data_IF_756133375615
#
_entry.id   IF_756133375615
#
_cell.length_a   1.000
_cell.length_b   1.000
_cell.length_c   1.000
_cell.angle_alpha   90.00
_cell.angle_beta   90.00
_cell.angle_gamma   90.00
#
_symmetry.space_group_name_H-M   'P 1'
#
loop_
_entity.id
_entity.type
_entity.pdbx_description
1 polymer ?
#
# COMPACT_ATOMS: atom_id res chain seq x y z
N UNK A 1 51.26 21.63 21.80
CA UNK A 1 50.65 21.24 21.32
C UNK A 1 49.20 21.36 20.86
N UNK A 2 49.33 21.40 19.57
CA UNK A 2 47.56 21.71 19.07
C UNK A 2 47.00 20.85 18.13
N UNK A 3 45.97 20.53 18.56
CA UNK A 3 45.18 19.29 17.77
C UNK A 3 44.37 20.49 16.94
N UNK A 4 44.14 20.44 15.27
CA UNK A 4 43.54 20.77 14.42
C UNK A 4 42.28 19.64 14.68
N UNK A 5 41.03 20.11 14.64
CA UNK A 5 39.86 18.88 14.34
C UNK A 5 39.46 19.49 13.15
N UNK A 6 40.27 18.84 11.90
CA UNK A 6 39.35 18.55 10.45
C UNK A 6 37.70 18.12 10.36
N UNK A 7 37.22 19.23 10.04
CA UNK A 7 35.78 18.87 10.11
C UNK A 7 35.82 18.07 8.69
N UNK A 8 35.64 17.24 8.53
CA UNK A 8 35.21 16.27 6.84
C UNK A 8 33.51 16.64 6.40
N UNK A 9 33.18 17.61 6.26
CA UNK A 9 31.69 17.84 5.74
C UNK A 9 31.19 16.53 4.42
N UNK A 10 30.78 15.90 5.16
CA UNK A 10 30.18 14.95 3.52
C UNK A 10 29.07 15.56 2.90
N UNK A 11 29.49 15.79 1.59
CA UNK A 11 28.69 16.19 0.77
C UNK A 11 27.34 15.00 0.32
N UNK A 12 26.10 15.28 1.29
CA UNK A 12 25.47 14.29 0.47
C UNK A 12 25.45 14.51 -0.85
N UNK A 13 25.76 13.55 -1.87
CA UNK A 13 25.17 13.23 -3.23
C UNK A 13 23.42 13.27 -3.12
N UNK A 14 22.92 13.57 -3.87
CA UNK A 14 21.10 13.65 -3.92
C UNK A 14 21.23 12.87 -4.91
N UNK A 15 20.60 11.78 -4.94
CA UNK A 15 20.75 10.48 -6.38
C UNK A 15 20.16 11.29 -7.39
N UNK A 16 20.30 11.21 -8.75
CA UNK A 16 19.86 11.73 -10.38
C UNK A 16 18.43 11.79 -10.13
N UNK A 17 17.35 10.82 -9.22
CA UNK A 17 16.39 10.21 -9.75
C UNK A 17 15.57 11.31 -8.46
N UNK A 18 16.26 11.89 -7.82
CA UNK A 18 15.44 12.84 -6.57
C UNK A 18 15.44 14.29 -7.02
N UNK A 19 16.20 14.27 -7.80
CA UNK A 19 15.97 15.84 -8.33
C UNK A 19 14.65 16.69 -9.05
N UNK A 20 14.11 17.35 -8.77
CA UNK A 20 13.25 18.19 -9.78
C UNK A 20 13.66 18.08 -11.32
N UNK A 21 13.09 17.57 -12.06
CA UNK A 21 13.50 17.66 -13.70
C UNK A 21 12.28 19.26 -13.98
N UNK A 22 12.50 19.60 -15.24
CA UNK A 22 11.61 20.56 -15.69
C UNK A 22 12.01 20.75 -17.05
N UNK A 23 11.40 21.64 -17.86
CA UNK A 23 11.40 22.21 -19.07
C UNK A 23 11.25 23.64 -18.63
N UNK A 24 11.48 24.72 -18.64
CA UNK A 24 11.01 26.08 -19.43
C UNK A 24 11.31 26.46 -20.69
N UNK A 25 9.53 27.05 -21.09
CA UNK A 25 9.91 26.93 -22.56
C UNK A 25 9.23 28.75 -22.31
N UNK A 26 10.01 29.50 -23.08
CA UNK A 26 9.28 31.16 -23.40
C UNK A 26 8.48 30.96 -25.00
N UNK A 27 7.72 32.01 -24.75
CA UNK A 27 7.14 31.76 -26.12
C UNK A 27 7.80 32.57 -27.06
N UNK A 28 8.82 33.29 -26.83
CA UNK A 28 9.52 34.29 -27.71
C UNK A 28 10.67 34.78 -26.89
N UNK A 29 12.01 34.48 -27.94
CA UNK A 29 13.09 34.83 -27.62
C UNK A 29 13.29 36.22 -27.69
N UNK A 30 12.86 37.27 -27.82
CA UNK A 30 12.69 38.61 -28.41
C UNK A 30 11.33 39.30 -28.77
N UNK A 31 11.43 40.09 -27.28
CA UNK A 31 9.91 41.15 -26.60
C UNK A 31 10.61 42.75 -27.28
N UNK A 32 9.26 43.43 -27.82
CA UNK A 32 9.15 44.59 -28.25
C UNK A 32 8.42 45.22 -27.34
N UNK A 33 8.86 46.46 -27.02
CA UNK A 33 8.27 47.41 -26.14
C UNK A 33 7.35 47.47 -25.95
N UNK A 34 6.32 47.40 -24.73
CA UNK A 34 4.58 47.29 -24.63
C UNK A 34 4.18 45.33 -24.91
N UNK A 35 5.11 44.38 -25.39
CA UNK A 35 4.81 43.29 -25.21
C UNK A 35 5.39 42.64 -23.79
N UNK A 36 4.63 41.50 -23.23
CA UNK A 36 4.89 40.58 -22.34
C UNK A 36 5.41 39.35 -23.21
N UNK A 37 6.55 38.71 -22.95
CA UNK A 37 6.53 37.33 -23.22
C UNK A 37 5.52 36.20 -22.14
N UNK A 38 5.28 34.93 -22.59
CA UNK A 38 4.97 34.39 -21.51
C UNK A 38 5.90 33.28 -21.03
N UNK A 39 6.04 33.08 -20.24
CA UNK A 39 6.60 31.62 -19.59
C UNK A 39 5.71 30.51 -18.72
N UNK A 40 6.41 29.33 -19.42
CA UNK A 40 5.71 28.22 -19.58
C UNK A 40 6.84 27.40 -18.39
N UNK A 41 6.64 27.23 -16.82
CA UNK A 41 7.55 25.91 -16.26
C UNK A 41 7.02 24.86 -16.07
N UNK A 42 7.21 23.70 -16.73
CA UNK A 42 6.69 22.52 -15.84
C UNK A 42 7.68 21.62 -15.13
N UNK A 43 7.38 21.67 -13.76
CA UNK A 43 8.30 20.69 -13.40
C UNK A 43 7.64 19.22 -13.17
N UNK A 44 8.62 18.47 -13.26
CA UNK A 44 8.34 16.78 -13.12
C UNK A 44 9.13 16.90 -11.40
N UNK A 45 8.33 16.35 -10.26
CA UNK A 45 8.60 16.26 -9.02
C UNK A 45 9.06 14.33 -9.01
N UNK A 46 10.31 14.24 -8.75
CA UNK A 46 10.35 12.58 -8.44
C UNK A 46 9.48 12.03 -7.44
N UNK A 47 8.49 11.67 -7.44
CA UNK A 47 7.87 11.68 -5.74
C UNK A 47 8.46 9.55 -5.85
N UNK A 48 9.22 9.26 -4.76
CA UNK A 48 10.22 8.02 -4.24
C UNK A 48 8.82 7.30 -4.30
N UNK A 49 9.45 6.34 -5.11
CA UNK A 49 9.00 4.97 -5.22
C UNK A 49 8.45 4.41 -3.88
N UNK A 50 7.38 3.67 -3.12
CA UNK A 50 6.84 3.27 -1.67
C UNK A 50 8.47 2.17 -1.58
N UNK A 51 8.80 1.28 -2.79
CA UNK A 51 10.06 0.57 -2.78
C UNK A 51 11.69 1.23 -2.03
N UNK A 52 11.58 2.78 -2.09
CA UNK A 52 12.57 3.20 -1.50
C UNK A 52 12.49 3.97 -0.57
N UNK A 53 11.04 2.91 0.42
CA UNK A 53 10.85 4.02 1.86
C UNK A 53 10.79 2.91 2.17
N UNK A 54 10.05 1.76 1.89
CA UNK A 54 9.83 0.40 2.50
C UNK A 54 10.39 -0.83 1.89
N UNK A 55 10.55 -1.72 2.32
CA UNK A 55 11.10 -2.75 1.71
C UNK A 55 9.60 -3.87 2.40
N UNK A 56 9.40 -4.82 1.23
CA UNK A 56 8.42 -5.87 1.71
C UNK A 56 9.28 -6.86 1.95
N UNK A 57 9.96 -7.96 3.03
CA UNK A 57 10.40 -8.25 3.14
C UNK A 57 9.90 -9.85 3.50
N UNK A 58 10.39 -11.37 3.50
CA UNK A 58 9.65 -12.26 3.58
C UNK A 58 9.41 -12.17 5.05
N UNK A 59 8.06 -12.97 5.27
CA UNK A 59 7.16 -13.81 4.47
C UNK A 59 6.66 -12.84 3.35
N UNK A 60 5.71 -11.67 4.33
CA UNK A 60 5.25 -10.49 3.67
C UNK A 60 5.04 -9.15 4.30
N UNK A 61 6.58 -9.03 5.21
CA UNK A 61 6.47 -8.12 6.19
C UNK A 61 6.96 -6.89 5.69
N UNK A 62 6.22 -5.90 6.38
CA UNK A 62 6.73 -4.29 5.89
C UNK A 62 7.67 -3.59 6.81
N UNK A 63 8.77 -3.15 6.37
CA UNK A 63 9.84 -2.56 7.12
C UNK A 63 10.53 -1.21 6.32
N UNK A 64 9.60 -0.12 6.91
CA UNK A 64 10.49 1.30 6.38
C UNK A 64 11.93 1.43 6.26
N UNK A 65 12.43 2.29 5.61
CA UNK A 65 14.02 2.44 5.72
C UNK A 65 14.35 3.72 6.52
N UNK A 66 13.56 4.62 6.71
CA UNK A 66 13.17 6.00 6.95
C UNK A 66 12.32 6.07 7.75
N UNK A 67 11.85 7.03 8.77
CA UNK A 67 10.66 7.45 9.73
C UNK A 67 9.45 7.35 8.70
N UNK A 68 8.37 7.17 8.59
CA UNK A 68 7.16 7.37 7.65
C UNK A 68 6.06 7.67 8.76
N UNK A 69 5.01 8.16 8.28
CA UNK A 69 3.94 7.97 8.28
C UNK A 69 2.83 7.19 7.85
N UNK A 70 2.14 6.14 8.61
CA UNK A 70 1.53 5.16 8.20
C UNK A 70 -0.24 5.32 8.01
N UNK A 71 -0.75 5.48 6.78
CA UNK A 71 -2.18 5.44 6.62
C UNK A 71 -2.84 4.58 7.00
N UNK A 72 -4.00 3.80 7.21
CA UNK A 72 -4.40 2.31 6.51
C UNK A 72 -6.29 2.89 6.27
N UNK A 73 -6.51 2.09 5.12
CA UNK A 73 -8.26 2.33 4.67
C UNK A 73 -8.30 0.75 4.64
N UNK A 74 -9.74 0.55 4.26
CA UNK A 74 -10.23 -0.16 4.14
C UNK A 74 -11.00 -0.27 2.84
N UNK A 75 -11.03 -0.74 1.86
CA UNK A 75 -11.52 -0.46 0.23
C UNK A 75 -12.45 -1.07 0.07
N UNK A 76 -12.70 -2.50 1.11
CA UNK A 76 -13.69 -3.62 1.02
C UNK A 76 -13.83 -4.65 1.37
N UNK A 77 -14.84 -5.59 1.54
CA UNK A 77 -14.95 -6.41 2.51
C UNK A 77 -15.92 -7.34 1.52
N UNK A 78 -15.82 -8.59 0.54
CA UNK A 78 -16.55 -9.21 -0.32
C UNK A 78 -16.69 -10.47 1.39
N UNK A 79 -16.60 -10.40 2.24
CA UNK A 79 -16.80 -12.25 3.04
C UNK A 79 -18.14 -12.30 3.00
N UNK A 80 -18.82 -13.49 3.15
CA UNK A 80 -20.14 -13.81 3.14
C UNK A 80 -19.98 -15.35 2.98
N UNK A 81 -21.65 -15.72 3.44
CA UNK A 81 -22.03 -17.49 3.21
C UNK A 81 -23.41 -16.81 2.53
N UNK A 82 -23.26 -17.70 1.49
CA UNK A 82 -24.56 -17.71 0.41
C UNK A 82 -24.79 -15.93 0.14
N UNK A 83 -25.91 -15.99 0.30
CA UNK A 83 -26.22 -14.40 0.08
C UNK A 83 -25.91 -13.63 1.76
N UNK A 84 -25.73 -13.88 2.51
CA UNK A 84 -25.59 -13.70 3.89
C UNK A 84 -24.15 -12.82 4.07
N UNK A 85 -24.10 -11.49 4.17
CA UNK A 85 -22.45 -11.18 4.74
C UNK A 85 -22.44 -11.46 5.95
N UNK A 86 -20.64 -11.80 6.08
CA UNK A 86 -20.62 -11.81 7.35
C UNK A 86 -19.30 -11.13 7.78
N UNK A 87 -19.07 -10.76 9.22
CA UNK A 87 -18.51 -10.02 9.40
C UNK A 87 -16.83 -10.39 9.53
N UNK A 88 -15.85 -9.56 9.70
CA UNK A 88 -14.03 -9.93 9.42
C UNK A 88 -13.13 -9.07 10.52
N UNK A 89 -12.53 -9.69 11.39
CA UNK A 89 -11.78 -8.34 11.90
C UNK A 89 -10.66 -8.57 11.38
N UNK A 90 -9.94 -7.18 11.43
CA UNK A 90 -8.59 -6.90 10.90
C UNK A 90 -7.97 -6.58 11.50
N UNK A 91 -6.36 -6.42 12.11
CA UNK A 91 -5.19 -6.15 12.71
C UNK A 91 -4.17 -5.68 12.51
N UNK A 92 -3.30 -4.79 13.24
CA UNK A 92 -1.86 -4.54 13.02
C UNK A 92 -1.10 -4.50 13.87
N UNK A 93 0.46 -5.03 13.91
CA UNK A 93 1.06 -5.30 15.20
C UNK A 93 2.42 -4.43 14.42
N UNK A 94 3.16 -3.70 15.55
CA UNK A 94 4.35 -2.93 15.44
C UNK A 94 5.52 -3.79 16.17
N UNK A 95 6.80 -3.98 15.82
CA UNK A 95 7.46 -4.81 16.55
C UNK A 95 7.05 -5.73 16.99
N UNK A 96 6.28 -6.92 16.52
CA UNK A 96 5.97 -7.82 17.59
C UNK A 96 4.53 -7.82 18.91
N UNK A 97 4.41 -6.10 18.69
CA UNK A 97 3.50 -5.40 19.61
C UNK A 97 2.26 -6.27 19.87
N UNK A 98 1.22 -6.45 20.65
CA UNK A 98 -0.32 -7.15 20.74
C UNK A 98 -0.78 -6.36 19.40
N UNK A 99 -1.89 -7.44 18.97
CA UNK A 99 -2.38 -6.44 18.00
C UNK A 99 -3.35 -5.76 17.97
N UNK A 100 -3.39 -4.54 17.18
CA UNK A 100 -4.24 -3.69 17.64
C UNK A 100 -5.30 -3.67 16.42
N UNK A 101 -6.44 -4.07 16.75
CA UNK A 101 -7.85 -3.73 15.66
C UNK A 101 -8.42 -2.62 14.93
N UNK A 102 -7.80 -2.48 13.75
CA UNK A 102 -8.35 -0.94 12.72
C UNK A 102 -9.55 -1.44 11.95
N UNK A 103 -10.26 -2.83 12.11
CA UNK A 103 -11.33 -2.75 11.46
C UNK A 103 -12.44 -3.73 12.13
N UNK A 104 -13.78 -3.74 12.04
CA UNK A 104 -14.92 -4.73 12.67
C UNK A 104 -15.50 -4.54 11.39
N UNK A 105 -16.24 -5.50 10.63
CA UNK A 105 -17.91 -5.33 10.18
C UNK A 105 -18.03 -6.28 8.78
N UNK A 106 -18.74 -6.05 8.12
CA UNK A 106 -18.96 -6.29 6.88
C UNK A 106 -18.82 -5.48 5.34
N UNK A 107 -18.57 -5.61 4.41
CA UNK A 107 -18.77 -5.02 3.02
C UNK A 107 -19.82 -3.75 3.05
N UNK A 108 -20.96 -3.24 3.47
CA UNK A 108 -22.02 -2.45 3.64
C UNK A 108 -21.45 -1.54 5.07
N UNK A 109 -20.02 -1.82 5.79
CA UNK A 109 -19.66 -1.21 7.27
C UNK A 109 -18.40 -0.05 6.23
N UNK A 110 -17.99 -0.79 5.11
CA UNK A 110 -16.55 -0.08 4.62
C UNK A 110 -17.08 1.21 4.23
N UNK A 111 -16.50 1.86 4.32
CA UNK A 111 -16.14 3.46 4.07
C UNK A 111 -14.82 3.53 3.19
N UNK A 112 -14.81 3.55 2.17
CA UNK A 112 -13.37 3.41 1.30
C UNK A 112 -12.16 4.53 1.54
N UNK A 113 -13.03 5.57 1.68
CA UNK A 113 -12.30 7.13 2.09
C UNK A 113 -11.67 7.15 3.59
N UNK A 114 -12.62 6.63 4.25
CA UNK A 114 -11.87 6.82 5.88
C UNK A 114 -11.03 5.90 5.79
N UNK A 115 -9.93 6.82 6.63
CA UNK A 115 -8.96 6.29 7.07
C UNK A 115 -9.00 5.69 8.36
N UNK A 116 -8.86 4.65 8.65
CA UNK A 116 -9.39 3.70 10.05
C UNK A 116 -7.76 3.63 11.08
N UNK A 117 -6.35 3.95 10.52
CA UNK A 117 -5.77 3.94 11.54
C UNK A 117 -4.95 5.87 10.83
N UNK A 118 -5.11 6.66 11.89
CA UNK A 118 -4.58 8.30 11.67
C UNK A 118 -3.36 8.11 11.81
N UNK A 119 -2.40 8.42 10.95
CA UNK A 119 -1.04 9.32 11.73
C UNK A 119 -0.46 8.63 12.08
N UNK A 120 -0.29 7.23 12.18
CA UNK A 120 1.01 6.04 12.94
C UNK A 120 2.42 6.58 12.91
N UNK A 121 3.05 7.76 13.32
CA UNK A 121 4.68 7.54 12.98
C UNK A 121 5.42 6.48 13.73
N UNK A 122 5.91 5.85 12.38
CA UNK A 122 6.52 4.38 12.33
C UNK A 122 7.95 5.07 12.30
N UNK A 123 9.18 4.30 13.64
CA UNK A 123 10.25 4.53 13.40
C UNK A 123 10.95 3.52 12.19
N UNK A 124 11.87 4.23 11.55
CA UNK A 124 13.02 3.51 10.93
C UNK A 124 13.33 2.05 11.40
N UNK A 125 13.08 1.14 10.72
CA UNK A 125 13.44 -0.43 10.48
C UNK A 125 12.74 -1.25 12.01
N UNK A 126 11.33 -0.10 11.84
CA UNK A 126 10.44 -1.31 12.40
C UNK A 126 9.74 -2.09 12.08
N UNK A 127 9.59 -3.15 12.62
CA UNK A 127 8.30 -4.09 11.57
C UNK A 127 6.83 -4.18 11.67
N UNK A 128 6.04 -3.44 10.92
CA UNK A 128 4.84 -3.77 10.80
C UNK A 128 4.51 -5.05 10.06
N UNK A 129 3.57 -5.51 10.93
CA UNK A 129 2.35 -6.18 10.54
C UNK A 129 1.08 -6.48 10.22
N UNK A 130 0.23 -6.99 9.81
CA UNK A 130 -1.13 -6.94 9.20
C UNK A 130 -1.60 -8.31 9.51
N UNK A 131 -3.09 -8.94 10.11
CA UNK A 131 -4.02 -9.73 9.93
C UNK A 131 -5.10 -9.66 10.03
N UNK A 132 -5.68 -10.66 9.67
CA UNK A 132 -7.25 -10.54 9.82
C UNK A 132 -8.14 -12.17 9.84
N UNK A 133 -9.02 -12.11 10.11
CA UNK A 133 -9.67 -13.63 10.03
C UNK A 133 -11.34 -13.48 9.68
N UNK A 134 -12.27 -13.69 8.99
CA UNK A 134 -13.74 -14.28 8.68
C UNK A 134 -14.55 -14.93 10.43
N UNK A 135 -15.64 -14.43 10.22
CA UNK A 135 -16.74 -14.93 11.51
C UNK A 135 -17.07 -15.62 10.30
N UNK A 136 -17.41 -17.10 10.53
CA UNK A 136 -18.21 -18.36 9.77
C UNK A 136 -19.32 -18.38 10.42
N UNK A 137 -19.91 -17.37 10.87
CA UNK A 137 -21.56 -17.37 11.67
C UNK A 137 -21.31 -17.74 12.76
N UNK A 138 -20.54 -18.97 13.67
CA UNK A 138 -20.89 -19.55 14.34
C UNK A 138 -19.20 -19.71 15.67
N UNK A 139 -17.95 -19.52 15.04
CA UNK A 139 -16.66 -19.51 14.98
C UNK A 139 -15.85 -18.61 14.17
N UNK A 140 -14.75 -18.20 14.44
CA UNK A 140 -13.72 -17.50 14.03
C UNK A 140 -12.96 -18.67 12.65
N UNK A 141 -12.78 -17.57 11.59
CA UNK A 141 -11.68 -18.32 10.91
C UNK A 141 -9.92 -18.33 11.29
N UNK A 142 -9.38 -19.48 10.86
CA UNK A 142 -7.97 -19.05 11.20
C UNK A 142 -7.83 -17.74 10.90
N UNK A 143 -6.29 -17.41 11.96
CA UNK A 143 -6.38 -15.51 11.51
C UNK A 143 -4.76 -15.92 10.87
N UNK A 144 -4.90 -15.36 9.98
CA UNK A 144 -3.82 -15.15 8.60
C UNK A 144 -3.57 -14.09 8.52
N UNK A 145 -1.61 -13.89 8.68
CA UNK A 145 -1.17 -12.69 9.07
C UNK A 145 0.09 -12.36 8.42
N UNK A 146 1.05 -11.56 8.48
CA UNK A 146 2.41 -11.47 7.68
C UNK A 146 3.40 -11.90 8.49
N UNK A 147 3.27 -12.64 9.72
CA UNK A 147 4.12 -12.90 10.79
C UNK A 147 5.08 -14.46 9.93
N UNK A 148 3.96 -15.31 9.35
CA UNK A 148 4.60 -16.56 9.01
C UNK A 148 4.25 -16.24 7.29
N UNK A 149 4.76 -17.38 6.71
CA UNK A 149 4.47 -18.03 5.19
C UNK A 149 2.84 -18.46 5.30
N UNK A 150 2.05 -17.78 4.79
CA UNK A 150 0.64 -18.29 4.77
C UNK A 150 0.48 -17.18 3.30
N UNK A 151 -0.53 -18.42 2.63
CA UNK A 151 -1.23 -17.80 0.93
C UNK A 151 -2.01 -17.27 1.28
N UNK A 152 -2.97 -17.43 2.37
CA UNK A 152 -4.05 -16.44 2.59
C UNK A 152 -4.14 -14.14 2.86
N UNK A 153 -2.82 -14.38 3.07
CA UNK A 153 -2.28 -12.55 2.75
C UNK A 153 -1.30 -12.47 1.58
N UNK A 154 -1.11 -11.28 1.15
CA UNK A 154 -0.78 -11.21 0.52
C UNK A 154 -0.63 -9.47 0.24
N UNK A 155 0.86 -8.91 0.39
CA UNK A 155 1.12 -7.52 0.52
C UNK A 155 1.93 -7.23 -1.38
N UNK A 156 1.29 -6.46 -1.95
CA UNK A 156 1.49 -6.02 -3.28
C UNK A 156 1.70 -4.69 -3.42
N UNK A 157 2.60 -3.94 -4.10
CA UNK A 157 3.47 -2.77 -4.79
C UNK A 157 2.55 -2.66 -6.28
N UNK A 158 3.14 -1.22 -6.53
CA UNK A 158 2.29 -1.08 -7.78
C UNK A 158 3.22 -1.88 -8.85
N UNK A 159 2.65 -2.21 -9.75
CA UNK A 159 2.90 -3.10 -10.46
C UNK A 159 2.96 -4.61 -10.17
N UNK A 160 2.46 -5.04 -9.21
CA UNK A 160 2.52 -6.13 -8.52
C UNK A 160 1.63 -7.12 -9.01
N UNK A 161 1.70 -8.39 -9.62
CA UNK A 161 -0.11 -9.14 -10.09
C UNK A 161 -0.34 -9.72 -8.80
N UNK A 162 -1.52 -10.01 -8.71
CA UNK A 162 -2.57 -10.68 -7.83
C UNK A 162 -2.27 -12.13 -7.94
N UNK A 163 -2.29 -12.97 -7.17
CA UNK A 163 -1.97 -14.16 -6.84
C UNK A 163 -2.53 -15.12 -7.91
N UNK A 164 -1.90 -15.65 -8.70
CA UNK A 164 -1.90 -16.58 -9.61
C UNK A 164 -3.37 -18.20 -9.22
N UNK A 165 -3.06 -17.87 -7.93
CA UNK A 165 -3.52 -19.64 -7.51
C UNK A 165 -4.97 -18.83 -6.88
N UNK A 166 -5.19 -17.73 -6.99
CA UNK A 166 -7.17 -17.50 -6.49
C UNK A 166 -7.43 -17.07 -8.50
N UNK A 167 -8.19 -18.06 -8.32
CA UNK A 167 -9.15 -18.31 -9.87
C UNK A 167 -9.77 -16.82 -10.31
N UNK A 168 -10.15 -16.27 -9.35
CA UNK A 168 -10.95 -14.94 -9.50
C UNK A 168 -10.38 -14.22 -10.33
N UNK A 169 -8.70 -13.53 -9.94
CA UNK A 169 -7.71 -12.79 -11.05
C UNK A 169 -7.41 -13.45 -12.43
N UNK A 170 -7.41 -14.65 -12.78
CA UNK A 170 -7.08 -15.21 -13.74
C UNK A 170 -8.70 -15.32 -14.76
N UNK A 171 -9.81 -14.81 -14.53
CA UNK A 171 -10.95 -14.73 -15.08
C UNK A 171 -11.65 -13.60 -15.16
N UNK A 172 -10.89 -12.24 -14.70
CA UNK A 172 -11.48 -10.79 -14.71
C UNK A 172 -12.54 -10.57 -13.50
N UNK A 173 -13.31 -11.54 -12.80
CA UNK A 173 -13.76 -11.81 -11.58
C UNK A 173 -13.34 -10.70 -10.27
N UNK A 174 -12.87 -9.86 -10.45
CA UNK A 174 -12.14 -8.76 -9.47
C UNK A 174 -13.48 -8.30 -9.23
N UNK A 175 -13.78 -7.69 -7.67
CA UNK A 175 -14.74 -7.26 -7.33
C UNK A 175 -14.58 -5.32 -7.38
N UNK A 176 -15.84 -4.97 -7.83
CA UNK A 176 -15.95 -3.60 -7.79
C UNK A 176 -15.31 -2.33 -7.18
N UNK A 177 -14.78 -2.90 -5.82
CA UNK A 177 -13.81 -1.92 -5.23
C UNK A 177 -12.97 -1.91 -5.20
N UNK A 178 -12.03 -2.81 -5.82
CA UNK A 178 -10.64 -3.07 -6.23
C UNK A 178 -10.67 -2.61 -7.69
N UNK A 179 -11.38 -2.92 -8.27
CA UNK A 179 -11.20 -2.70 -9.70
C UNK A 179 -10.86 -1.44 -10.26
N UNK A 180 -10.82 -0.49 -9.06
CA UNK A 180 -10.25 1.04 -9.40
C UNK A 180 -8.18 1.64 -9.60
N UNK A 181 -8.30 0.27 -8.62
CA UNK A 181 -6.93 -0.11 -7.85
C UNK A 181 -6.21 -1.44 -8.75
N UNK A 182 -6.84 -1.63 -9.89
CA UNK A 182 -6.51 -2.86 -10.94
C UNK A 182 -5.71 -2.13 -12.32
N UNK A 183 -5.35 -2.49 -13.44
CA UNK A 183 -4.87 -2.09 -14.40
C UNK A 183 -5.64 -3.28 -15.72
N UNK A 184 -5.66 -3.15 -17.01
CA UNK A 184 -6.83 -3.76 -17.46
C UNK A 184 -5.52 -5.31 -17.82
N UNK A 185 -4.61 -5.31 -17.49
CA UNK A 185 -3.97 -6.75 -17.26
C UNK A 185 -4.13 -7.22 -16.25
N UNK A 186 -4.45 -7.12 -15.02
CA UNK A 186 -4.72 -7.86 -13.75
C UNK A 186 -3.81 -7.26 -12.63
N UNK A 187 -2.90 -6.06 -12.94
CA UNK A 187 -1.75 -5.80 -12.20
C UNK A 187 -2.29 -4.48 -10.88
N UNK A 188 -1.18 -4.33 -9.95
CA UNK A 188 -1.79 -3.48 -9.22
C UNK A 188 -1.29 -2.19 -9.77
N UNK A 189 -2.71 -1.42 -9.23
CA UNK A 189 -2.16 -0.05 -10.23
C UNK A 189 -2.65 1.14 -8.87
N UNK A 190 -1.49 1.32 -8.34
CA UNK A 190 -2.10 2.19 -7.06
C UNK A 190 -0.90 3.65 -7.13
N UNK A 191 -1.13 4.35 -6.12
CA UNK A 191 0.28 5.56 -6.12
C UNK A 191 1.47 5.04 -5.53
N UNK A 192 2.11 6.02 -5.62
CA UNK A 192 3.74 5.42 -5.85
C UNK A 192 3.90 5.59 -4.13
N UNK A 193 3.27 5.51 -3.31
CA UNK A 193 3.41 5.32 -2.03
C UNK A 193 2.48 4.77 -1.35
N UNK A 194 1.79 3.66 -1.89
CA UNK A 194 0.48 2.45 -1.78
C UNK A 194 1.48 1.28 -1.82
N UNK A 195 0.50 0.63 -0.41
CA UNK A 195 0.47 -0.41 -0.64
C UNK A 195 -1.01 -1.50 -0.95
N UNK A 196 -1.41 -2.37 -1.42
CA UNK A 196 -2.45 -3.22 -1.18
C UNK A 196 -1.95 -4.30 -0.47
N UNK A 197 -3.05 -4.66 0.45
CA UNK A 197 -3.44 -6.28 1.21
C UNK A 197 -4.45 -6.65 0.92
N UNK A 198 -4.32 -7.97 0.80
CA UNK A 198 -5.35 -8.90 -0.17
C UNK A 198 -4.91 -9.99 1.51
N UNK A 199 -6.48 -10.32 1.65
CA UNK A 199 -6.65 -11.46 2.41
C UNK A 199 -8.19 -12.44 1.41
N UNK A 200 -8.07 -13.61 1.70
CA UNK A 200 -8.63 -14.52 2.20
C UNK A 200 -9.13 -15.13 3.80
N UNK A 201 -10.18 -14.94 3.83
CA UNK A 201 -10.39 -14.97 5.35
C UNK A 201 -11.46 -16.37 5.55
N UNK A 202 -11.68 -16.82 4.27
CA UNK A 202 -12.61 -18.37 4.37
C UNK A 202 -11.44 -19.55 4.80
N UNK A 203 -12.03 -20.90 5.29
CA UNK A 203 -11.37 -21.57 5.08
C UNK A 203 -10.79 -22.41 3.59
N UNK A 204 -11.56 -21.85 2.45
CA UNK A 204 -10.98 -21.96 1.48
C UNK A 204 -9.80 -22.44 0.91
N UNK A 205 -9.19 -23.16 0.08
CA UNK A 205 -8.17 -23.28 -0.07
C UNK A 205 -7.38 -22.54 -1.75
N UNK A 206 -6.00 -22.61 -1.72
CA UNK A 206 -5.80 -21.84 -2.92
C UNK A 206 -6.12 -23.11 -4.56
N UNK A 207 -6.79 -22.18 -5.19
CA UNK A 207 -7.55 -22.72 -6.44
C UNK A 207 -8.84 -23.29 -6.74
N UNK A 208 -9.44 -23.05 -5.07
CA UNK A 208 -10.79 -22.93 -5.07
C UNK A 208 -11.55 -21.98 -5.92
N UNK A 209 -12.52 -21.96 -6.16
CA UNK A 209 -13.59 -20.85 -6.94
C UNK A 209 -13.59 -20.08 -5.76
N UNK A 210 -13.90 -20.46 -4.09
CA UNK A 210 -14.00 -19.66 -3.08
C UNK A 210 -13.01 -19.24 -2.44
N UNK A 211 -12.04 -19.38 -3.37
CA UNK A 211 -10.55 -18.78 -2.68
C UNK A 211 -10.03 -17.53 -3.80
N UNK A 212 -10.57 -16.60 -3.40
CA UNK A 212 -10.59 -15.34 -4.23
C UNK A 212 -9.70 -13.99 -3.96
N UNK A 213 -8.96 -14.09 -2.56
CA UNK A 213 -8.09 -13.24 -2.21
C UNK A 213 -8.50 -11.56 -1.97
N UNK A 214 -10.34 -11.74 -2.14
CA UNK A 214 -10.95 -10.62 -2.12
C UNK A 214 -11.78 -10.39 -1.33
N UNK A 215 -11.79 -11.04 0.13
CA UNK A 215 -12.20 -11.09 1.12
C UNK A 215 -12.34 -9.64 2.36
N UNK A 216 -11.25 -9.42 2.13
CA UNK A 216 -11.11 -8.29 2.61
C UNK A 216 -9.86 -7.55 1.80
N UNK A 217 -9.52 -6.10 1.38
CA UNK A 217 -8.42 -5.57 0.32
C UNK A 217 -8.39 -3.74 1.53
N UNK A 218 -7.18 -4.20 1.59
CA UNK A 218 -6.75 -2.70 2.65
C UNK A 218 -5.75 -1.85 2.03
N UNK A 219 -5.54 -0.59 1.38
CA UNK A 219 -4.81 0.22 1.41
C UNK A 219 -3.95 1.03 2.53
N UNK A 220 -2.49 0.90 2.05
CA UNK A 220 -1.95 1.12 3.57
C UNK A 220 -0.89 2.64 2.32
N UNK A 221 -1.01 3.47 3.10
CA UNK A 221 -0.29 4.91 2.50
C UNK A 221 1.09 5.21 3.63
N UNK A 222 2.12 4.94 2.76
CA UNK A 222 2.98 6.05 3.48
C UNK A 222 3.67 7.39 3.53
N UNK A 223 3.78 7.90 4.21
CA UNK A 223 4.13 9.46 3.85
C UNK A 223 5.39 9.72 4.54
#
# INVERSE_FOLDING_TARGET
MALSLGFIGAVATVPAEDVPRGTLNVDRDLVRTGMNSQLDWNIEYPTPKVTDIIDIVPPQRIVPKKKVTMKVRVLGVAFQSGNKLLPLDAYYSINGSSWDRFFYGTGPDVEPGKVMLKERNIAKGSVIDFGARGWLGRSWAPFHDTTREDQYVRVLKNGDTAPSYAPAYNQGNIISFLKPYMDDRGQVRIGDRDLIILWEASTSRPGSRFFDMQDLVVLVTFE
#
